data_IF_161370677799
#
_entry.id   IF_161370677799
#
_cell.length_a   1.000
_cell.length_b   1.000
_cell.length_c   1.000
_cell.angle_alpha   90.00
_cell.angle_beta   90.00
_cell.angle_gamma   90.00
#
_symmetry.space_group_name_H-M   'P 1'
#
loop_
_entity.id
_entity.type
_entity.pdbx_description
1 polymer ?
#
# COMPACT_ATOMS: atom_id res chain seq x y z
N UNK A 1 -22.69 -11.82 -1.80
CA UNK A 1 -21.33 -12.05 -1.71
C UNK A 1 -20.71 -11.08 -0.08
N UNK A 2 -20.93 -11.41 1.27
CA UNK A 2 -20.42 -10.67 2.00
C UNK A 2 -19.27 -11.19 2.63
N UNK A 3 -17.87 -10.85 1.95
CA UNK A 3 -16.76 -11.93 2.31
C UNK A 3 -15.81 -11.51 1.48
N UNK A 4 -15.23 -10.19 2.09
CA UNK A 4 -14.05 -9.49 2.24
C UNK A 4 -13.51 -7.93 3.14
N UNK A 5 -12.46 -8.27 3.92
CA UNK A 5 -12.12 -7.13 4.85
C UNK A 5 -12.54 -5.73 4.45
N UNK A 6 -12.92 -5.24 5.02
CA UNK A 6 -13.48 -3.58 4.39
C UNK A 6 -12.19 -2.78 4.26
N UNK A 7 -12.45 -2.63 2.54
CA UNK A 7 -11.26 -1.38 2.82
C UNK A 7 -10.13 -1.77 1.87
N UNK A 8 -9.61 -2.93 2.16
CA UNK A 8 -7.98 -3.36 1.32
C UNK A 8 -8.31 -3.64 -0.09
N UNK A 9 -7.39 -2.80 -1.00
CA UNK A 9 -7.17 -3.29 -1.87
C UNK A 9 -6.34 -4.76 -2.06
N UNK A 10 -5.94 -5.57 -3.30
CA UNK A 10 -5.21 -6.39 -3.62
C UNK A 10 -3.64 -5.49 -3.04
N UNK A 11 -3.18 -4.21 -3.93
CA UNK A 11 -2.15 -4.10 -3.39
C UNK A 11 -1.92 -3.24 -1.78
N UNK A 12 -2.51 -3.15 -1.41
CA UNK A 12 -2.72 -3.08 0.20
C UNK A 12 -2.16 -4.42 0.93
N UNK A 13 -3.01 -5.18 0.57
CA UNK A 13 -2.58 -6.79 1.40
C UNK A 13 -1.14 -7.39 1.29
N UNK A 14 -0.96 -7.20 -0.56
CA UNK A 14 0.64 -7.50 -0.66
C UNK A 14 1.36 -6.76 -0.14
N UNK A 15 1.21 -5.84 -0.51
CA UNK A 15 2.41 -4.62 0.33
C UNK A 15 2.90 -4.92 1.67
N UNK A 16 1.57 -5.11 2.72
CA UNK A 16 1.67 -5.57 3.84
C UNK A 16 2.45 -6.42 4.11
N UNK A 17 2.52 -7.72 3.37
CA UNK A 17 3.37 -9.02 3.71
C UNK A 17 4.35 -9.06 2.74
N UNK A 18 5.04 -8.78 1.94
CA UNK A 18 6.17 -8.17 1.58
C UNK A 18 6.44 -8.85 -0.21
N UNK A 19 5.14 -9.16 -0.66
CA UNK A 19 4.75 -9.86 -1.61
C UNK A 19 4.62 -9.25 -3.03
N UNK A 20 6.72 -9.23 -3.24
CA UNK A 20 6.88 -8.21 -4.22
C UNK A 20 6.27 -8.73 -5.90
N UNK A 21 6.33 -10.12 -6.21
CA UNK A 21 5.79 -10.73 -7.51
C UNK A 21 4.46 -10.17 -8.21
N UNK A 22 3.51 -10.04 -7.09
CA UNK A 22 2.03 -9.74 -6.98
C UNK A 22 2.08 -8.29 -7.07
N UNK A 23 2.98 -7.64 -6.78
CA UNK A 23 3.07 -6.45 -6.41
C UNK A 23 3.57 -5.57 -7.98
N UNK A 24 4.83 -6.50 -8.24
CA UNK A 24 5.29 -6.20 -9.79
C UNK A 24 3.95 -6.05 -11.22
N UNK A 25 3.54 -7.59 -10.75
CA UNK A 25 2.47 -7.70 -11.51
C UNK A 25 1.21 -7.00 -11.67
N UNK A 26 0.64 -6.54 -10.28
CA UNK A 26 -0.26 -5.18 -10.22
C UNK A 26 0.11 -4.00 -10.93
N UNK A 27 1.77 -3.39 -10.57
CA UNK A 27 2.02 -2.11 -11.22
C UNK A 27 1.72 -2.63 -12.77
N UNK A 28 2.22 -3.74 -13.32
CA UNK A 28 2.27 -3.76 -14.61
C UNK A 28 1.12 -3.34 -15.23
N UNK A 29 0.15 -4.04 -14.64
CA UNK A 29 -1.38 -3.90 -15.24
C UNK A 29 -1.91 -2.26 -14.51
N UNK A 30 -1.26 -1.46 -14.44
CA UNK A 30 -1.70 0.40 -14.46
C UNK A 30 -2.50 0.13 -12.98
N UNK A 31 -2.58 -0.33 -12.24
CA UNK A 31 -3.69 -0.09 -10.89
C UNK A 31 -2.74 0.99 -10.57
N UNK A 32 -4.10 2.14 -9.93
CA UNK A 32 -3.75 3.47 -8.94
C UNK A 32 -3.10 2.50 -7.28
N UNK A 33 -2.45 3.20 -7.16
CA UNK A 33 -1.71 3.02 -6.23
C UNK A 33 -1.93 3.91 -5.09
N UNK A 34 -2.38 4.91 -5.29
CA UNK A 34 -2.93 5.85 -4.33
C UNK A 34 -4.29 5.59 -3.76
N UNK A 35 -4.78 4.50 -3.25
CA UNK A 35 -5.96 4.39 -3.06
C UNK A 35 -6.03 3.87 -1.90
N UNK A 36 -7.12 4.82 -0.90
CA UNK A 36 -7.15 4.41 0.55
C UNK A 36 -8.41 3.76 0.74
N UNK A 37 -7.88 3.08 2.32
CA UNK A 37 -8.68 2.38 2.36
C UNK A 37 -9.54 3.21 3.62
N UNK A 38 -10.33 2.69 4.78
CA UNK A 38 -11.49 3.04 5.54
C UNK A 38 -10.43 4.16 6.58
N UNK A 39 -9.21 3.95 6.50
CA UNK A 39 -8.76 5.04 7.67
C UNK A 39 -7.51 5.66 6.89
N UNK A 40 -7.73 6.12 5.33
CA UNK A 40 -7.04 6.67 4.38
C UNK A 40 -5.20 6.17 4.70
N UNK A 41 -5.17 4.37 4.52
CA UNK A 41 -3.83 4.44 4.80
C UNK A 41 -3.45 3.63 2.87
N UNK A 42 -2.98 3.65 2.21
CA UNK A 42 -2.32 3.64 1.22
C UNK A 42 -1.94 2.43 0.87
N UNK A 43 -1.16 1.87 -0.27
CA UNK A 43 0.04 0.70 -0.41
C UNK A 43 1.48 1.32 0.89
N UNK A 44 1.53 2.17 1.14
CA UNK A 44 2.93 2.68 1.51
C UNK A 44 2.71 2.46 2.86
N UNK A 45 1.54 2.74 3.32
CA UNK A 45 1.37 2.84 4.86
C UNK A 45 1.08 1.48 5.60
N UNK A 46 0.61 0.16 4.23
CA UNK A 46 0.46 -0.78 4.86
C UNK A 46 2.00 -1.42 4.82
N UNK A 47 2.68 -1.16 3.66
CA UNK A 47 4.17 -1.94 3.58
C UNK A 47 5.07 -1.44 4.97
N UNK A 48 4.73 -0.29 5.18
CA UNK A 48 5.81 0.24 6.30
C UNK A 48 4.75 -0.57 7.91
N UNK A 49 3.66 -0.71 7.76
CA UNK A 49 3.05 -1.77 8.76
C UNK A 49 3.90 -2.82 9.00
N UNK A 50 3.83 -3.58 7.59
CA UNK A 50 4.86 -4.51 7.57
C UNK A 50 6.60 -4.80 7.50
N UNK A 51 6.98 -3.60 7.58
CA UNK A 51 8.12 -3.59 7.97
C UNK A 51 8.98 -4.21 6.18
N UNK A 52 8.02 -3.63 5.30
CA UNK A 52 8.58 -3.78 3.83
C UNK A 52 9.39 -2.99 2.96
N UNK A 53 10.64 -2.56 3.25
CA UNK A 53 11.47 -1.58 3.33
C UNK A 53 11.81 -1.88 1.44
N UNK A 54 11.77 -3.45 0.70
CA UNK A 54 11.71 -3.46 -0.47
C UNK A 54 10.77 -3.28 -1.32
N UNK A 55 9.69 -3.10 -0.76
CA UNK A 55 8.04 -2.72 -1.27
C UNK A 55 7.79 -1.41 -1.59
N UNK A 56 8.12 -0.22 -0.08
CA UNK A 56 8.14 0.62 -0.14
C UNK A 56 8.89 1.53 -1.17
N UNK A 57 10.18 1.27 -1.17
CA UNK A 57 11.00 1.44 -2.22
C UNK A 57 10.47 1.12 -4.07
N UNK A 58 10.02 -0.53 -4.00
CA UNK A 58 8.89 -0.42 -5.18
C UNK A 58 8.09 0.88 -5.51
N UNK A 59 7.61 0.77 -4.74
CA UNK A 59 6.36 1.78 -4.95
C UNK A 59 6.46 3.01 -4.99
N UNK A 60 7.64 3.72 -4.09
CA UNK A 60 8.45 4.88 -4.73
C UNK A 60 8.83 5.41 -6.44
N UNK A 61 9.31 4.08 -6.54
CA UNK A 61 10.31 4.06 -7.76
C UNK A 61 9.12 3.86 -8.77
N UNK A 62 8.04 3.39 -8.70
CA UNK A 62 6.36 3.12 -9.19
C UNK A 62 5.96 4.13 -9.39
N UNK A 63 6.11 5.74 -8.57
CA UNK A 63 5.24 6.84 -8.24
C UNK A 63 4.34 7.04 -6.82
N UNK A 64 4.37 5.96 -6.44
CA UNK A 64 3.66 6.38 -4.97
C UNK A 64 4.01 7.64 -4.42
N UNK A 65 3.24 7.70 -3.22
CA UNK A 65 3.85 9.29 -2.69
C UNK A 65 4.07 8.73 -1.04
N UNK A 66 4.75 8.55 -0.80
CA UNK A 66 5.60 8.19 0.46
C UNK A 66 5.11 9.01 1.48
N UNK A 67 4.91 10.23 1.15
CA UNK A 67 4.92 11.55 2.06
C UNK A 67 3.01 11.60 2.53
N UNK A 68 2.65 10.75 2.16
CA UNK A 68 0.75 10.55 2.19
C UNK A 68 0.62 10.37 3.74
N UNK A 69 -0.44 11.27 3.69
CA UNK A 69 -1.41 11.26 5.24
C UNK A 69 -2.44 10.21 5.42
N UNK A 70 -2.68 9.75 6.47
CA UNK A 70 -3.61 9.04 6.37
C UNK A 70 -4.71 9.76 7.45
N UNK A 71 -5.92 9.57 7.29
CA UNK A 71 -6.55 10.17 8.47
C UNK A 71 -6.01 10.37 9.83
N UNK A 72 -5.18 9.77 10.42
CA UNK A 72 -4.75 10.13 11.81
C UNK A 72 -3.57 11.34 11.67
N UNK A 73 -2.95 11.73 10.23
CA UNK A 73 -2.07 12.14 10.01
C UNK A 73 -0.99 11.56 10.16
N UNK A 74 -0.79 10.49 9.70
CA UNK A 74 0.52 9.90 10.02
C UNK A 74 1.21 9.41 8.37
N UNK A 75 2.11 9.63 8.37
CA UNK A 75 3.10 9.56 7.12
C UNK A 75 3.60 7.61 7.21
N UNK A 76 3.86 7.10 5.91
CA UNK A 76 4.42 5.73 6.13
C UNK A 76 5.53 5.53 7.24
N UNK A 77 6.78 6.43 7.26
CA UNK A 77 7.55 6.51 8.45
C UNK A 77 7.06 6.84 9.78
N UNK A 78 5.73 7.04 10.08
CA UNK A 78 5.18 7.31 11.71
C UNK A 78 4.83 5.68 11.77
N UNK A 79 4.30 5.09 11.06
CA UNK A 79 3.66 3.16 11.20
C UNK A 79 4.25 2.76 11.37
#
# INVERSE_FOLDING_TARGET
VNGIFAGHTPLQAAAQNGHLDIIRLLIQHHVNLEIEDKDGDRAVHHAAFGDEAEVLELLARSGADLNARNKRRQTALHI
#
